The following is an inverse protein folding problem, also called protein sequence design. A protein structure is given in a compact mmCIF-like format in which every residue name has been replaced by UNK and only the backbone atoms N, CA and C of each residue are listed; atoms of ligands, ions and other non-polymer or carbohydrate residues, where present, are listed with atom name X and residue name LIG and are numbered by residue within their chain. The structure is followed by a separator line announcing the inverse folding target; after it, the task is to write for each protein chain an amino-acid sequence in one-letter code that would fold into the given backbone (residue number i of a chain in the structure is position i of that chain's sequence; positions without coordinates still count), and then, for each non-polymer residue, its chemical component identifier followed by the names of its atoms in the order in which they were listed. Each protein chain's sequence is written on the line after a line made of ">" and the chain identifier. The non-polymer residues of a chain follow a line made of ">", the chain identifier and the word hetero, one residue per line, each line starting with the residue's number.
data_IF_442842359100
#
_entry.id   IF_442842359100
#
_cell.length_a   1.000
_cell.length_b   1.000
_cell.length_c   1.000
_cell.angle_alpha   90.00
_cell.angle_beta   90.00
_cell.angle_gamma   90.00
#
_symmetry.space_group_name_H-M   'P 1'
#
loop_
_entity.id
_entity.type
_entity.pdbx_description
1 polymer ?
#
# COMPACT_ATOMS: atom_id res chain seq x y z
N UNK A 1 -7.51 -6.34 -15.54
CA UNK A 1 -6.83 -4.91 -15.60
C UNK A 1 -5.80 -6.15 -15.07
N UNK A 2 -4.10 -5.88 -15.45
CA UNK A 2 -3.05 -6.51 -14.63
C UNK A 2 -2.50 -6.13 -13.04
N UNK A 3 -1.73 -6.97 -12.53
CA UNK A 3 -1.36 -6.28 -10.86
C UNK A 3 -0.45 -5.35 -11.31
N UNK A 4 0.12 -5.05 -12.38
CA UNK A 4 1.26 -4.02 -12.46
C UNK A 4 0.61 -2.77 -13.25
N UNK A 5 -0.84 -2.70 -13.75
CA UNK A 5 -2.09 -1.51 -14.25
C UNK A 5 -2.33 -1.52 -12.50
N UNK A 6 -2.32 -2.00 -11.70
CA UNK A 6 -3.30 -1.10 -10.16
C UNK A 6 -2.50 -0.97 -9.79
N UNK A 7 -1.14 -1.45 -9.15
CA UNK A 7 0.18 -0.50 -8.84
C UNK A 7 0.68 0.48 -9.31
N UNK A 8 0.49 0.79 -10.40
CA UNK A 8 0.55 1.76 -11.15
C UNK A 8 -0.25 3.08 -10.74
N UNK A 9 -1.57 2.77 -10.82
CA UNK A 9 -2.40 3.74 -10.83
C UNK A 9 -2.54 4.05 -9.29
N UNK A 10 -2.60 3.13 -8.44
CA UNK A 10 -2.27 3.55 -7.14
C UNK A 10 -1.15 4.66 -6.56
N UNK A 11 -0.08 4.28 -7.11
CA UNK A 11 1.07 5.15 -7.13
C UNK A 11 0.91 6.49 -7.10
N UNK A 12 0.27 6.73 -8.79
CA UNK A 12 0.10 8.17 -9.34
C UNK A 12 -1.17 8.58 -8.73
N UNK A 13 -2.35 8.19 -7.80
CA UNK A 13 -3.16 8.54 -6.69
C UNK A 13 -2.34 8.53 -5.23
N UNK A 14 -1.41 8.15 -4.61
CA UNK A 14 -0.73 8.46 -3.28
C UNK A 14 0.30 8.79 -3.47
N UNK A 15 0.69 9.55 -4.91
CA UNK A 15 1.86 10.35 -4.96
C UNK A 15 1.34 11.76 -4.92
N UNK A 16 0.10 11.79 -5.54
CA UNK A 16 -0.58 13.36 -5.02
C UNK A 16 -1.27 13.76 -3.79
N UNK A 17 -1.44 12.33 -3.34
CA UNK A 17 -2.05 13.24 -1.93
C UNK A 17 -0.68 13.44 -0.99
N UNK A 18 -1.06 14.26 0.31
CA UNK A 18 -0.12 14.45 1.21
C UNK A 18 0.34 13.33 1.64
N UNK A 19 1.44 13.46 2.39
CA UNK A 19 2.39 12.85 3.31
C UNK A 19 1.69 11.79 4.10
N UNK A 20 1.47 10.78 4.58
CA UNK A 20 0.91 9.94 5.30
C UNK A 20 -0.79 9.65 5.05
N UNK A 21 -1.04 9.50 3.72
CA UNK A 21 -1.65 9.46 2.76
C UNK A 21 -2.03 7.76 2.75
N UNK A 22 -2.99 6.75 3.59
CA UNK A 22 -2.59 5.54 3.46
C UNK A 22 -4.05 5.08 2.36
N UNK A 23 -3.52 4.00 1.68
CA UNK A 23 -5.07 3.52 0.59
C UNK A 23 -5.15 2.61 1.96
N UNK A 24 -6.35 2.16 1.93
CA UNK A 24 -7.07 0.52 2.53
C UNK A 24 -7.89 0.17 1.20
N UNK A 25 -6.88 -1.03 1.43
CA UNK A 25 -7.35 -1.72 -0.21
C UNK A 25 -7.93 -3.21 1.08
N UNK A 26 -8.05 -3.56 2.37
CA UNK A 26 -8.84 -4.10 2.72
C UNK A 26 -8.70 -4.22 4.39
N UNK A 27 -9.34 -5.02 5.28
CA UNK A 27 -9.92 -4.56 6.80
C UNK A 27 -8.19 -5.01 7.49
N UNK A 28 -7.42 -5.73 6.46
CA UNK A 28 -6.26 -6.14 7.43
C UNK A 28 -4.71 -5.85 6.16
N UNK A 29 -4.87 -5.10 4.86
CA UNK A 29 -4.25 -4.22 4.67
C UNK A 29 -4.15 -2.85 4.05
N UNK A 30 -3.13 -2.54 3.83
CA UNK A 30 -3.16 -1.00 3.69
C UNK A 30 -1.85 -0.76 2.66
N UNK A 31 -1.72 0.24 1.81
CA UNK A 31 -0.69 0.78 0.98
C UNK A 31 -0.52 1.95 1.06
N UNK A 32 0.53 2.62 1.15
CA UNK A 32 0.99 3.67 0.98
C UNK A 32 2.31 4.21 0.20
N UNK A 33 2.71 5.70 0.30
CA UNK A 33 3.61 6.18 -0.35
C UNK A 33 5.16 6.40 -0.31
N UNK A 34 6.10 6.09 -0.27
CA UNK A 34 7.47 6.33 0.44
C UNK A 34 7.73 7.39 0.46
N UNK A 35 7.58 7.73 -0.64
CA UNK A 35 8.94 8.61 -1.71
C UNK A 35 8.97 8.10 -3.23
N UNK A 36 9.36 7.23 -3.05
CA UNK A 36 9.82 6.34 -4.25
C UNK A 36 8.76 5.28 -4.85
N UNK A 37 8.63 4.49 -3.88
CA UNK A 37 7.43 3.45 -4.48
C UNK A 37 6.28 3.41 -3.63
N UNK A 38 5.14 2.67 -4.08
CA UNK A 38 4.24 2.01 -2.98
C UNK A 38 4.34 1.06 -2.51
N UNK A 39 4.47 1.20 -1.00
CA UNK A 39 5.01 0.20 -0.38
C UNK A 39 3.63 -0.72 0.00
N UNK A 40 3.42 -1.89 0.24
CA UNK A 40 2.01 -2.68 0.66
C UNK A 40 2.65 -3.49 2.34
N UNK A 41 1.48 -3.32 2.92
CA UNK A 41 1.65 -2.89 4.67
C UNK A 41 0.60 -4.18 4.88
N UNK A 42 0.46 -5.28 5.49
CA UNK A 42 -0.60 -6.21 6.33
C UNK A 42 -0.69 -5.03 7.30
N UNK A 43 -2.11 -5.20 8.09
CA UNK A 43 -2.11 -4.07 9.23
C UNK A 43 -2.76 -5.12 10.26
N UNK A 44 -2.24 -4.93 11.89
CA UNK A 44 -2.18 -6.17 12.99
C UNK A 44 -3.81 -6.40 12.77
N UNK A 45 -4.23 -7.81 13.04
CA UNK A 45 -5.72 -8.13 13.24
C UNK A 45 -6.09 -7.77 14.19
N UNK A 46 -5.60 -7.10 15.09
CA UNK A 46 -6.03 -5.81 16.52
C UNK A 46 -6.91 -5.00 16.21
N UNK A 47 -6.97 -4.70 15.15
CA UNK A 47 -8.11 -3.59 14.67
C UNK A 47 -7.06 -2.32 14.73
N UNK A 48 -5.76 -2.21 15.40
CA UNK A 48 -5.08 -0.87 15.88
C UNK A 48 -4.62 -0.17 14.80
N UNK A 49 -5.29 -0.69 13.66
CA UNK A 49 -4.30 -0.01 12.34
C UNK A 49 -3.13 -0.31 12.13
N UNK A 50 -2.22 -0.50 12.87
CA UNK A 50 -1.24 -0.53 12.81
C UNK A 50 -0.35 -1.59 11.73
N UNK A 51 0.75 -1.01 11.17
CA UNK A 51 1.45 -1.89 10.03
C UNK A 51 2.10 -3.38 11.31
N UNK A 52 1.51 -4.38 10.25
CA UNK A 52 2.37 -5.44 10.87
C UNK A 52 3.69 -5.71 10.04
N UNK A 53 3.77 -6.50 8.91
CA UNK A 53 3.97 -6.68 8.32
C UNK A 53 4.35 -5.55 6.66
N UNK A 54 5.71 -5.40 6.51
CA UNK A 54 5.57 -4.88 5.04
C UNK A 54 6.10 -5.15 4.03
N UNK A 55 5.43 -5.59 2.61
CA UNK A 55 5.93 -6.34 1.54
C UNK A 55 5.82 -5.17 0.68
N UNK A 56 6.87 -5.70 -0.28
CA UNK A 56 6.63 -5.46 -1.64
C UNK A 56 6.23 -6.26 -2.91
N UNK A 57 4.95 -6.23 -3.46
CA UNK A 57 4.29 -6.65 -4.79
C UNK A 57 5.32 -7.31 -5.79
N UNK A 58 6.11 -6.60 -5.52
CA UNK A 58 7.50 -7.07 -6.57
C UNK A 58 7.82 -7.96 -6.37
N UNK A 59 8.34 -8.15 -5.23
CA UNK A 59 9.15 -9.09 -4.73
C UNK A 59 8.98 -10.21 -5.17
N UNK A 60 7.22 -11.06 -5.18
CA UNK A 60 6.81 -11.74 -5.42
C UNK A 60 6.17 -11.74 -6.96
N UNK A 61 7.74 -12.60 -7.48
CA UNK A 61 7.43 -13.42 -8.88
C UNK A 61 7.53 -15.08 -8.70
#
# INVERSE_FOLDING_TARGET
>A
MTRHDFVRQLAMMLRDLPRGTTADLSDCMAAYWNGYSVVFAFLCERGTGTIDEEFDMDDYV
#
